data_IF_912948730418
#
_entry.id   IF_912948730418
#
_cell.length_a   1.000
_cell.length_b   1.000
_cell.length_c   1.000
_cell.angle_alpha   90.00
_cell.angle_beta   90.00
_cell.angle_gamma   90.00
#
_symmetry.space_group_name_H-M   'P 1'
#
loop_
_entity.id
_entity.type
_entity.pdbx_description
1 polymer ?
#
# COMPACT_ATOMS: atom_id res chain seq x y z
N UNK A 1 16.35 -4.89 17.72
CA UNK A 1 16.39 -6.37 16.48
C UNK A 1 15.71 -5.88 15.27
N UNK A 2 16.37 -6.42 14.22
CA UNK A 2 15.15 -6.35 12.49
C UNK A 2 14.01 -6.84 13.02
N UNK A 3 13.15 -6.08 12.50
CA UNK A 3 12.07 -7.05 12.05
C UNK A 3 11.40 -7.71 11.32
N UNK A 4 10.41 -8.42 10.95
CA UNK A 4 9.97 -8.86 9.71
C UNK A 4 8.53 -8.10 9.93
N UNK A 5 8.56 -7.85 8.07
CA UNK A 5 7.14 -7.21 7.82
C UNK A 5 6.47 -7.88 6.30
N UNK A 6 5.47 -7.67 6.72
CA UNK A 6 5.14 -8.63 6.02
C UNK A 6 3.56 -7.31 5.25
N UNK A 7 3.09 -7.57 3.99
CA UNK A 7 2.26 -6.93 3.44
C UNK A 7 1.39 -7.79 2.90
N UNK A 8 0.21 -7.45 2.96
CA UNK A 8 -0.33 -8.01 2.83
C UNK A 8 -2.16 -7.34 1.60
N UNK A 9 -2.28 -7.97 0.10
CA UNK A 9 -3.12 -6.82 -0.96
C UNK A 9 -3.16 -5.81 -0.56
N UNK A 10 -1.75 -4.73 -0.67
CA UNK A 10 -1.48 -3.07 0.46
C UNK A 10 -2.62 -2.98 -1.46
N UNK A 11 -3.33 -1.34 -1.06
CA UNK A 11 -3.93 -0.74 -2.02
C UNK A 11 -3.34 0.42 -1.73
N UNK A 12 -3.46 1.12 -2.48
CA UNK A 12 -3.46 3.09 -2.58
C UNK A 12 -4.28 3.46 -3.62
N UNK A 13 -5.16 4.20 -3.65
CA UNK A 13 -6.04 5.11 -4.53
C UNK A 13 -5.55 6.36 -3.60
N UNK A 14 -5.64 7.38 -4.91
CA UNK A 14 -5.57 8.64 -4.85
C UNK A 14 -6.72 9.17 -5.33
N UNK A 15 -7.61 10.27 -4.49
CA UNK A 15 -9.04 11.03 -5.23
C UNK A 15 -10.02 10.97 -3.99
N UNK A 16 -11.36 11.43 -4.68
CA UNK A 16 -12.14 11.75 -3.63
C UNK A 16 -13.09 10.61 -3.29
N UNK A 17 -13.00 9.53 -4.17
CA UNK A 17 -13.49 8.45 -3.49
C UNK A 17 -12.95 7.07 -4.10
N UNK A 18 -12.06 6.66 -3.22
CA UNK A 18 -11.06 6.01 -3.42
C UNK A 18 -11.77 4.23 -3.78
N UNK A 19 -12.66 4.38 -2.37
CA UNK A 19 -13.50 2.66 -2.59
C UNK A 19 -13.67 2.31 -4.27
N UNK A 20 -14.43 3.26 -5.08
CA UNK A 20 -15.16 3.51 -6.39
C UNK A 20 -13.76 2.54 -7.14
N UNK A 21 -12.75 3.24 -6.85
CA UNK A 21 -12.00 2.57 -7.74
C UNK A 21 -11.54 1.07 -7.50
N UNK A 22 -11.27 0.44 -6.49
CA UNK A 22 -11.71 -0.43 -5.48
C UNK A 22 -11.94 -1.77 -6.04
N UNK A 23 -13.38 -1.30 -6.03
CA UNK A 23 -14.11 -2.43 -7.01
C UNK A 23 -14.78 -2.26 -8.68
N UNK A 24 -13.91 -0.97 -8.97
CA UNK A 24 -13.49 -1.95 -10.13
C UNK A 24 -11.93 -2.40 -10.40
N UNK A 25 -11.35 -2.03 -10.19
CA UNK A 25 -10.28 -3.25 -9.68
C UNK A 25 -10.78 -4.56 -9.54
N UNK A 26 -11.66 -4.82 -8.46
CA UNK A 26 -12.23 -5.81 -8.57
C UNK A 26 -13.09 -6.84 -9.72
N UNK A 27 -13.53 -5.90 -10.51
CA UNK A 27 -13.90 -6.20 -11.78
C UNK A 27 -13.02 -6.16 -13.24
N UNK A 28 -11.69 -6.26 -12.51
CA UNK A 28 -10.40 -6.66 -13.73
C UNK A 28 -10.07 -5.11 -14.68
N UNK A 29 -11.01 -4.28 -14.18
CA UNK A 29 -10.41 -3.24 -15.33
C UNK A 29 -8.82 -2.82 -14.61
N UNK A 30 -8.19 -2.27 -15.66
CA UNK A 30 -6.69 -1.62 -15.87
C UNK A 30 -6.59 -0.36 -15.03
N UNK A 31 -5.46 -0.19 -14.47
CA UNK A 31 -5.21 1.11 -13.93
C UNK A 31 -5.50 2.37 -15.07
N UNK A 32 -5.21 2.23 -16.50
CA UNK A 32 -6.03 3.67 -16.96
C UNK A 32 -7.14 3.79 -17.16
N UNK A 33 -8.08 2.93 -17.24
CA UNK A 33 -9.46 2.54 -17.14
C UNK A 33 -10.39 2.96 -16.45
N UNK A 34 -9.70 2.61 -15.07
CA UNK A 34 -9.80 3.35 -13.87
C UNK A 34 -10.03 5.03 -13.60
N UNK A 35 -8.75 5.54 -13.81
CA UNK A 35 -8.19 6.52 -13.93
C UNK A 35 -9.66 7.42 -14.82
N UNK A 36 -9.37 6.68 -16.11
CA UNK A 36 -10.12 7.42 -17.24
C UNK A 36 -11.70 7.73 -16.79
N UNK A 37 -12.14 6.68 -16.02
CA UNK A 37 -13.56 6.93 -15.75
C UNK A 37 -14.18 7.23 -14.33
N UNK A 38 -13.14 7.35 -13.72
CA UNK A 38 -13.51 7.95 -12.20
C UNK A 38 -12.17 8.94 -11.83
N UNK A 39 -11.55 9.38 -12.19
CA UNK A 39 -10.12 10.61 -12.02
C UNK A 39 -9.46 10.19 -10.86
N UNK A 40 -9.73 8.90 -10.39
CA UNK A 40 -8.75 8.27 -9.25
C UNK A 40 -7.27 7.79 -9.71
N UNK A 41 -6.50 7.93 -9.29
CA UNK A 41 -5.06 7.18 -9.22
C UNK A 41 -4.80 6.53 -8.60
N UNK A 42 -4.29 5.36 -9.20
CA UNK A 42 -3.92 4.03 -8.11
C UNK A 42 -2.36 4.25 -7.88
N UNK A 43 -2.01 4.58 -6.50
CA UNK A 43 -0.57 4.60 -6.49
C UNK A 43 0.04 3.47 -6.10
N UNK A 44 -0.86 1.98 -5.50
CA UNK A 44 -0.12 1.01 -5.11
C UNK A 44 -1.35 -0.06 -5.05
N UNK A 45 -1.16 -0.69 -6.06
CA UNK A 45 -2.03 -1.77 -7.13
C UNK A 45 -1.28 -3.36 -6.41
N UNK A 46 -2.13 -3.84 -5.49
CA UNK A 46 -2.05 -5.42 -5.05
C UNK A 46 -0.95 -5.68 -4.56
N UNK A 47 0.15 -4.56 -3.16
CA UNK A 47 0.94 -5.09 -3.07
C UNK A 47 1.22 -6.33 -2.22
N UNK A 48 1.74 -7.79 -2.56
CA UNK A 48 1.95 -8.43 -1.63
C UNK A 48 3.02 -9.53 -1.49
N UNK A 49 3.79 -9.11 -0.41
CA UNK A 49 5.07 -9.61 -0.40
C UNK A 49 5.60 -9.87 1.81
N UNK A 50 7.05 -10.34 1.56
CA UNK A 50 7.48 -10.43 2.45
C UNK A 50 8.49 -9.90 2.97
N UNK A 51 9.44 -9.04 3.85
CA UNK A 51 10.62 -9.12 4.12
C UNK A 51 11.43 -9.22 5.32
N UNK A 52 12.29 -10.39 5.01
CA UNK A 52 12.78 -10.92 6.30
C UNK A 52 13.63 -10.01 7.51
N UNK A 53 13.76 -10.38 8.50
CA UNK A 53 14.42 -9.57 10.12
C UNK A 53 16.27 -9.63 9.51
N UNK A 54 16.38 -8.28 9.23
CA UNK A 54 17.46 -8.11 8.59
C UNK A 54 18.15 -8.10 6.98
N UNK A 55 16.88 -8.48 6.05
CA UNK A 55 17.13 -8.47 4.81
C UNK A 55 17.46 -6.98 4.35
N UNK A 56 18.17 -6.80 3.38
CA UNK A 56 17.95 -5.42 2.57
C UNK A 56 16.76 -5.55 1.34
N UNK A 57 16.24 -5.05 1.06
CA UNK A 57 14.97 -5.36 0.09
C UNK A 57 15.16 -4.05 -0.65
N UNK A 58 15.00 -3.77 -1.67
CA UNK A 58 15.16 -2.82 -2.54
C UNK A 58 14.31 -2.39 -3.10
N UNK A 59 14.02 -1.20 -3.31
CA UNK A 59 12.64 -1.22 -4.49
C UNK A 59 12.95 -0.09 -5.59
N UNK A 60 12.78 -0.99 -6.35
CA UNK A 60 13.19 0.21 -8.04
C UNK A 60 11.91 0.02 -8.99
N UNK A 61 12.06 1.62 -9.60
CA UNK A 61 11.00 1.52 -10.69
C UNK A 61 11.37 3.07 -11.38
N UNK A 62 10.82 3.18 -12.36
CA UNK A 62 10.48 4.71 -13.01
C UNK A 62 9.27 5.33 -12.14
N UNK A 63 9.86 7.12 -12.49
CA UNK A 63 8.90 7.89 -11.57
C UNK A 63 7.94 8.11 -11.58
N UNK A 64 7.17 7.84 -10.39
CA UNK A 64 5.34 7.48 -10.63
C UNK A 64 4.80 6.28 -10.29
N UNK A 65 5.81 4.99 -10.09
CA UNK A 65 5.57 3.80 -10.17
C UNK A 65 5.44 3.26 -8.70
N UNK A 66 4.82 4.28 -7.36
CA UNK A 66 4.12 4.00 -6.23
C UNK A 66 5.44 3.86 -5.31
N UNK A 67 6.81 3.75 -6.04
CA UNK A 67 7.50 3.16 -5.13
C UNK A 67 7.68 3.61 -3.21
N UNK A 68 8.08 5.35 -3.28
CA UNK A 68 7.79 5.91 -2.59
C UNK A 68 6.73 6.06 -1.56
N UNK A 69 5.64 5.88 -1.94
CA UNK A 69 4.32 5.65 -1.63
C UNK A 69 4.08 4.67 -0.93
N UNK A 70 4.54 3.30 -1.43
CA UNK A 70 4.67 2.13 -0.40
C UNK A 70 5.17 1.95 0.91
N UNK A 71 7.17 3.15 0.43
CA UNK A 71 7.61 3.21 1.26
C UNK A 71 7.14 4.33 2.53
N UNK A 72 6.15 4.90 2.45
CA UNK A 72 5.44 5.72 3.26
C UNK A 72 3.93 5.44 3.93
N UNK A 73 3.91 3.81 3.00
CA UNK A 73 2.97 3.42 4.28
C UNK A 73 3.36 2.38 5.23
N UNK A 74 4.65 2.07 4.89
CA UNK A 74 5.85 1.07 5.66
C UNK A 74 5.65 1.81 7.13
N UNK A 75 6.01 2.91 7.21
CA UNK A 75 5.65 4.04 8.37
C UNK A 75 4.73 4.80 8.96
N UNK A 76 3.47 4.50 8.54
CA UNK A 76 2.16 5.09 8.29
C UNK A 76 1.98 6.58 7.98
N UNK A 77 2.90 6.81 7.30
CA UNK A 77 2.68 8.45 7.01
C UNK A 77 1.90 8.74 5.65
N UNK A 78 1.48 7.24 4.93
CA UNK A 78 -0.18 7.81 4.36
C UNK A 78 -0.73 6.54 4.38
N UNK A 79 -2.16 6.21 4.90
CA UNK A 79 -2.60 5.15 5.04
C UNK A 79 -2.64 4.71 4.06
N UNK A 80 -3.14 2.86 3.65
CA UNK A 80 -3.54 1.84 2.43
C UNK A 80 -4.99 2.24 2.72
N UNK A 81 -5.58 2.70 1.42
CA UNK A 81 -6.50 2.39 0.76
C UNK A 81 -7.31 0.98 1.31
N UNK A 82 -6.78 -0.28 0.88
CA UNK A 82 -6.89 -1.52 1.49
C UNK A 82 -5.49 -2.25 1.49
N UNK A 83 -6.07 -3.54 1.89
CA UNK A 83 -5.30 -4.50 2.43
C UNK A 83 -4.02 -3.83 4.55
N UNK A 84 -3.08 -4.71 4.34
CA UNK A 84 -2.84 -4.37 5.68
C UNK A 84 -1.47 -4.85 5.73
N UNK A 85 -0.34 -4.11 6.73
CA UNK A 85 0.98 -3.76 6.49
C UNK A 85 1.29 -4.59 8.16
N UNK A 86 2.06 -5.97 8.24
CA UNK A 86 2.35 -6.12 9.69
C UNK A 86 3.72 -6.10 10.17
N UNK A 87 4.03 -6.01 11.16
CA UNK A 87 5.62 -5.51 11.55
C UNK A 87 5.51 -6.23 12.78
N UNK A 88 6.77 -7.87 13.17
CA UNK A 88 6.64 -8.83 13.53
C UNK A 88 4.92 -9.70 13.76
N UNK A 89 4.18 -9.40 12.95
CA UNK A 89 2.86 -9.84 13.11
C UNK A 89 1.69 -9.31 13.84
N UNK A 90 2.22 -7.86 14.07
CA UNK A 90 1.26 -6.60 14.92
C UNK A 90 0.77 -5.78 13.38
N UNK A 91 -0.35 -5.80 12.99
CA UNK A 91 -1.08 -4.51 12.33
C UNK A 91 -0.95 -3.69 12.51
N UNK A 92 0.03 -2.25 11.44
CA UNK A 92 0.23 -0.92 12.03
C UNK A 92 -1.15 0.01 11.88
N UNK A 93 -1.74 -0.08 10.79
CA UNK A 93 -3.05 -0.18 10.70
C UNK A 93 -3.76 0.25 12.19
N UNK A 94 -4.01 -0.27 12.53
CA UNK A 94 -4.90 -1.03 14.36
C UNK A 94 -4.30 -0.01 15.08
N UNK A 95 -2.89 0.28 15.17
CA UNK A 95 -2.04 0.51 16.22
C UNK A 95 -3.04 2.28 16.55
N UNK A 96 -2.65 2.80 18.04
CA UNK A 96 -2.97 4.25 18.09
C UNK A 96 -1.27 4.67 17.45
N UNK A 97 -2.15 6.36 17.44
CA UNK A 97 -0.50 7.12 17.51
C UNK A 97 0.59 7.03 18.52
N UNK A 98 0.20 6.49 19.71
CA UNK A 98 1.11 6.51 20.76
C UNK A 98 1.78 5.35 20.86
N UNK A 99 1.17 3.97 20.43
CA UNK A 99 1.94 2.54 19.84
C UNK A 99 2.68 2.59 19.02
N UNK A 100 2.58 3.86 18.06
CA UNK A 100 3.42 3.73 16.94
C UNK A 100 4.62 4.20 16.94
N UNK A 101 5.03 4.79 18.25
CA UNK A 101 6.31 5.79 18.39
C UNK A 101 7.21 4.98 19.00
#
# INVERSE_FOLDING_TARGET
>A
MAKQITIEHVFKVFGDAPQDALELVQQGLSKSDILARTGQSIGVFDADFQIEAGEIFVIMGLSGSGKSTLVRMLNRLIEPTAGRILVDGADIGALSPRDLR
#
